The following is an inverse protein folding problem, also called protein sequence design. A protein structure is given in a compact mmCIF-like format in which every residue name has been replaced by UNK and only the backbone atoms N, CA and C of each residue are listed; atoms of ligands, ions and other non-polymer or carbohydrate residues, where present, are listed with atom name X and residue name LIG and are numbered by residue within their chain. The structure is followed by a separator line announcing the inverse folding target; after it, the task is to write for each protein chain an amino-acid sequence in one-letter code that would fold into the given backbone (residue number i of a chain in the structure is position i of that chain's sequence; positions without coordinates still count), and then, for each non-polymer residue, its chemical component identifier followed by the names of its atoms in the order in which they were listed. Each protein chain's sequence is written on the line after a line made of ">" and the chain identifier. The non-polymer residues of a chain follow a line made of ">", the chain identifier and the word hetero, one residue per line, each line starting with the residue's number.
data_IF_801455836755
#
_entry.id   IF_801455836755
#
_cell.length_a   1.000
_cell.length_b   1.000
_cell.length_c   1.000
_cell.angle_alpha   90.00
_cell.angle_beta   90.00
_cell.angle_gamma   90.00
#
_symmetry.space_group_name_H-M   'P 1'
#
loop_
_entity.id
_entity.type
_entity.pdbx_description
1 polymer ?
#
# COMPACT_ATOMS: atom_id res chain seq x y z
N UNK A 1 -11.02 -18.86 22.20
CA UNK A 1 -11.68 -17.83 21.15
C UNK A 1 -10.60 -17.33 20.38
N UNK A 2 -10.41 -16.96 18.98
CA UNK A 2 -9.00 -16.80 18.70
C UNK A 2 -9.16 -15.14 18.95
N UNK A 3 -8.30 -13.84 19.49
CA UNK A 3 -8.64 -12.99 19.60
C UNK A 3 -7.85 -12.44 18.73
N UNK A 4 -6.91 -12.69 17.79
CA UNK A 4 -6.51 -11.79 17.06
C UNK A 4 -7.33 -12.06 15.30
N UNK A 5 -8.04 -11.50 14.97
CA UNK A 5 -8.29 -11.44 13.76
C UNK A 5 -8.19 -10.24 13.39
N UNK A 6 -8.52 -10.05 12.24
CA UNK A 6 -8.93 -8.82 11.36
C UNK A 6 -9.15 -8.99 9.51
N UNK A 7 -9.56 -7.51 8.82
CA UNK A 7 -10.12 -7.54 7.75
C UNK A 7 -8.78 -7.02 6.80
N UNK A 8 -8.60 -7.25 5.52
CA UNK A 8 -8.14 -6.27 4.62
C UNK A 8 -9.13 -6.03 3.93
N UNK A 9 -8.77 -4.73 3.93
CA UNK A 9 -9.60 -3.85 2.67
C UNK A 9 -9.27 -2.44 2.54
N UNK A 10 -8.67 -2.34 1.22
CA UNK A 10 -8.10 -0.92 1.14
C UNK A 10 -9.05 0.16 0.86
N UNK A 11 -8.41 1.37 1.94
CA UNK A 11 -9.33 2.91 1.82
C UNK A 11 -10.21 3.06 1.10
N UNK A 12 -9.67 2.94 -0.82
CA UNK A 12 -10.28 3.11 -1.94
C UNK A 12 -11.09 2.26 -2.32
N UNK A 13 -11.69 0.85 -1.16
CA UNK A 13 -12.34 0.08 -1.72
C UNK A 13 -13.45 0.49 -0.53
N UNK A 14 -13.80 1.37 -0.04
CA UNK A 14 -14.84 1.65 1.36
C UNK A 14 -16.01 2.08 0.55
N UNK A 15 -17.23 2.25 0.68
CA UNK A 15 -17.89 3.07 0.07
C UNK A 15 -17.92 4.20 0.06
N UNK A 16 -18.01 5.13 -1.13
CA UNK A 16 -18.60 6.43 -0.63
C UNK A 16 -19.50 6.93 -1.76
N UNK A 17 -19.66 8.09 -1.07
CA UNK A 17 -20.85 9.20 -2.10
C UNK A 17 -20.01 10.11 -3.36
N UNK A 18 -18.40 9.92 -3.06
CA UNK A 18 -17.60 10.85 -4.07
C UNK A 18 -16.73 10.03 -4.93
N UNK A 19 -16.91 8.87 -5.46
CA UNK A 19 -16.44 7.72 -6.30
C UNK A 19 -15.12 7.08 -5.91
N UNK A 20 -14.60 7.33 -4.52
CA UNK A 20 -13.66 6.47 -3.70
C UNK A 20 -13.63 6.72 -2.38
N UNK A 21 -13.48 5.71 -1.75
CA UNK A 21 -13.12 5.69 -0.20
C UNK A 21 -12.63 6.70 0.35
N UNK A 22 -12.72 7.07 1.48
CA UNK A 22 -11.76 7.95 2.25
C UNK A 22 -11.48 8.27 3.25
N UNK A 23 -11.11 9.19 4.27
CA UNK A 23 -10.71 9.31 5.54
C UNK A 23 -11.71 9.79 6.32
N UNK A 24 -13.16 9.62 5.81
CA UNK A 24 -14.46 9.92 5.76
C UNK A 24 -15.08 9.49 6.99
N UNK A 25 -16.76 9.69 6.86
CA UNK A 25 -17.58 8.84 7.78
C UNK A 25 -17.92 7.55 7.66
N UNK A 26 -17.57 7.02 6.74
CA UNK A 26 -17.34 5.86 6.17
C UNK A 26 -16.49 4.43 6.83
N UNK A 27 -15.00 5.26 6.98
CA UNK A 27 -13.95 4.79 7.26
C UNK A 27 -14.17 4.69 8.92
N UNK A 28 -15.01 5.91 9.56
CA UNK A 28 -15.40 5.44 11.12
C UNK A 28 -16.38 4.28 11.28
N UNK A 29 -17.21 4.11 10.37
CA UNK A 29 -18.23 3.11 10.72
C UNK A 29 -17.94 1.90 10.28
N UNK A 30 -16.72 2.10 9.35
CA UNK A 30 -16.36 0.62 9.06
C UNK A 30 -15.38 0.03 10.04
N UNK A 31 -14.79 1.03 10.86
CA UNK A 31 -14.02 0.65 12.40
C UNK A 31 -14.85 -0.27 13.23
N UNK A 32 -16.02 0.85 13.43
CA UNK A 32 -17.53 0.52 14.21
C UNK A 32 -17.64 -0.67 13.84
N UNK A 33 -18.14 -1.25 13.17
CA UNK A 33 -18.14 -2.56 12.18
C UNK A 33 -17.33 -3.32 12.86
N UNK A 34 -16.24 -2.95 12.40
CA UNK A 34 -14.52 -4.22 13.07
C UNK A 34 -14.88 -4.46 14.89
N UNK A 35 -15.23 -3.57 15.29
CA UNK A 35 -15.13 -3.80 16.31
C UNK A 35 -16.31 -4.40 17.13
N UNK A 36 -17.70 -4.04 16.57
CA UNK A 36 -18.47 -4.70 17.00
C UNK A 36 -18.69 -6.48 16.83
N UNK A 37 -17.98 -6.73 15.45
CA UNK A 37 -17.48 -8.23 15.31
C UNK A 37 -16.41 -9.02 15.38
N UNK A 38 -16.04 -7.96 16.91
CA UNK A 38 -14.51 -8.62 16.94
C UNK A 38 -13.32 -8.54 16.78
N UNK A 39 -13.07 -8.17 15.31
CA UNK A 39 -12.07 -7.58 14.47
C UNK A 39 -11.14 -6.91 14.94
N UNK A 40 -9.81 -7.20 15.38
CA UNK A 40 -8.93 -6.26 15.96
C UNK A 40 -8.14 -5.13 15.06
N UNK A 41 -7.69 -6.03 14.15
CA UNK A 41 -6.83 -4.89 12.42
C UNK A 41 -7.77 -4.87 11.36
N UNK A 42 -7.43 -3.67 11.31
CA UNK A 42 -7.78 -2.95 9.52
C UNK A 42 -6.05 -3.22 8.68
N UNK A 43 -6.20 -4.48 8.40
CA UNK A 43 -5.27 -3.77 7.26
C UNK A 43 -5.81 -3.37 5.71
N UNK A 44 -4.81 -2.10 5.34
CA UNK A 44 -4.99 -1.46 4.45
C UNK A 44 -3.99 -1.55 3.51
N UNK A 45 -3.91 -0.80 2.38
CA UNK A 45 -2.52 -1.09 0.85
C UNK A 45 -2.21 0.50 1.30
N UNK A 46 -1.09 0.80 0.20
CA UNK A 46 -0.21 1.84 0.61
C UNK A 46 -1.10 3.14 0.56
N UNK A 47 -0.93 4.18 1.41
CA UNK A 47 -1.73 5.13 1.05
C UNK A 47 -1.17 6.26 0.42
N UNK A 48 -0.50 6.03 -0.23
CA UNK A 48 0.64 6.77 -1.20
C UNK A 48 -0.08 7.73 -2.69
N UNK A 49 0.13 8.26 -2.89
CA UNK A 49 -0.49 8.96 -4.10
C UNK A 49 0.22 8.15 -5.70
N UNK A 50 -1.06 7.49 -5.99
CA UNK A 50 -0.73 6.61 -7.22
C UNK A 50 0.06 7.36 -8.42
N UNK A 51 1.52 6.31 -8.84
CA UNK A 51 1.76 6.57 -9.88
C UNK A 51 0.81 5.99 -11.43
N UNK A 52 1.03 4.95 -12.21
CA UNK A 52 1.17 4.88 -13.59
C UNK A 52 0.33 3.17 -13.23
N UNK A 53 -0.88 3.22 -13.96
CA UNK A 53 -1.68 2.10 -13.27
C UNK A 53 -2.40 1.79 -11.92
N UNK A 54 -2.40 2.67 -11.38
CA UNK A 54 -3.13 3.16 -10.12
C UNK A 54 -2.75 2.00 -9.24
N UNK A 55 -1.46 1.70 -9.74
CA UNK A 55 -1.26 0.78 -8.60
C UNK A 55 -0.41 1.63 -7.13
N UNK A 56 -0.61 0.79 -5.64
CA UNK A 56 -0.56 1.70 -4.79
C UNK A 56 0.89 1.45 -4.27
N UNK A 57 1.38 0.76 -5.10
CA UNK A 57 3.25 -0.16 -4.61
C UNK A 57 4.05 0.94 -6.18
N UNK A 58 2.95 1.61 -6.54
CA UNK A 58 4.15 2.66 -7.55
C UNK A 58 3.69 3.57 -7.23
N UNK A 59 4.23 4.56 -6.21
CA UNK A 59 3.83 6.08 -5.86
C UNK A 59 5.19 7.00 -6.68
N UNK A 60 4.48 8.21 -6.96
CA UNK A 60 4.89 9.20 -7.12
C UNK A 60 5.67 9.75 -5.78
N UNK A 61 5.17 9.61 -4.63
CA UNK A 61 5.56 10.10 -2.98
C UNK A 61 5.76 8.84 -2.12
N UNK A 62 6.57 8.07 -1.56
CA UNK A 62 6.47 7.23 -0.37
C UNK A 62 5.96 7.39 0.67
N UNK A 63 6.46 8.80 1.50
CA UNK A 63 5.67 9.18 2.80
C UNK A 63 4.25 10.10 2.51
N UNK A 64 4.10 11.14 1.18
CA UNK A 64 2.46 11.37 1.02
C UNK A 64 1.24 11.16 1.06
N UNK A 65 0.37 11.13 1.74
CA UNK A 65 -0.88 10.67 1.68
C UNK A 65 -1.74 11.22 0.23
N UNK A 66 -2.45 10.06 -0.02
CA UNK A 66 -3.05 10.27 -1.79
C UNK A 66 -4.33 11.49 -0.93
N UNK A 67 -4.59 12.73 -1.86
CA UNK A 67 -5.31 13.42 -1.81
C UNK A 67 -6.79 13.21 -2.17
N UNK A 68 -7.03 12.12 -2.66
CA UNK A 68 -8.16 11.20 -3.36
C UNK A 68 -8.67 10.74 -1.40
N UNK A 69 -8.07 10.78 -0.94
CA UNK A 69 -8.53 10.09 0.23
C UNK A 69 -8.91 11.35 1.39
N UNK A 70 -9.22 12.14 0.95
CA UNK A 70 -9.64 13.59 1.95
C UNK A 70 -11.19 13.60 1.61
N UNK A 71 -11.67 12.90 2.76
CA UNK A 71 -12.93 13.55 2.86
C UNK A 71 -13.69 14.72 2.71
N UNK A 72 -14.43 14.92 1.99
CA UNK A 72 -15.37 16.19 1.49
C UNK A 72 -16.18 16.09 2.87
N UNK A 73 -16.85 15.67 3.48
CA UNK A 73 -17.76 15.83 4.34
C UNK A 73 -17.07 16.11 5.14
N UNK A 74 -15.92 16.30 6.09
CA UNK A 74 -14.94 16.35 7.21
C UNK A 74 -14.77 17.91 6.66
N UNK A 75 -15.06 18.30 5.48
CA UNK A 75 -14.40 19.42 4.90
C UNK A 75 -16.00 20.31 5.21
N UNK A 76 -17.02 19.78 4.51
CA UNK A 76 -18.46 20.47 5.30
C UNK A 76 -18.07 20.97 6.85
N UNK A 77 -18.41 19.74 7.02
CA UNK A 77 -18.36 19.76 9.08
C UNK A 77 -17.34 20.69 9.32
N UNK A 78 -16.36 21.18 8.84
CA UNK A 78 -15.44 22.06 9.71
C UNK A 78 -15.80 23.80 8.77
N UNK A 79 -16.71 23.90 8.14
CA UNK A 79 -17.46 24.58 6.97
C UNK A 79 -16.31 25.43 5.96
N UNK A 80 -15.00 24.79 5.83
CA UNK A 80 -14.52 25.06 4.82
C UNK A 80 -15.39 25.01 3.42
N UNK A 81 -16.29 24.03 2.55
CA UNK A 81 -17.54 24.24 1.76
C UNK A 81 -18.63 23.85 2.05
N UNK A 82 -19.67 23.68 1.42
CA UNK A 82 -20.97 23.77 1.45
C UNK A 82 -21.48 22.94 0.48
N UNK A 83 -22.72 22.28 0.61
CA UNK A 83 -23.28 21.65 -0.47
C UNK A 83 -22.74 21.18 -1.49
N UNK A 84 -21.99 20.11 -1.19
CA UNK A 84 -21.20 18.95 -1.88
C UNK A 84 -22.38 18.71 -2.50
N UNK A 85 -22.26 18.42 -4.17
CA UNK A 85 -23.45 17.26 -4.69
C UNK A 85 -22.55 15.99 -4.60
N UNK A 86 -23.59 14.57 -4.59
CA UNK A 86 -23.20 13.70 -4.95
C UNK A 86 -22.31 13.15 -6.02
N UNK A 87 -21.19 12.01 -6.12
CA UNK A 87 -20.13 12.15 -7.60
C UNK A 87 -21.60 10.35 -8.04
N UNK A 88 -22.57 11.27 -8.86
CA UNK A 88 -23.07 9.78 -9.13
C UNK A 88 -22.64 8.98 -9.75
N UNK A 89 -21.79 7.89 -9.11
CA UNK A 89 -21.48 6.38 -10.25
C UNK A 89 -21.71 5.45 -9.60
N UNK A 90 -22.99 4.80 -9.68
CA UNK A 90 -23.24 3.85 -8.76
C UNK A 90 -22.61 2.22 -9.54
N UNK A 91 -20.92 2.46 -9.74
CA UNK A 91 -20.15 1.12 -10.04
C UNK A 91 -19.51 0.22 -9.11
N UNK A 92 -19.50 -0.83 -9.16
CA UNK A 92 -18.62 -1.57 -7.95
C UNK A 92 -16.57 -0.97 -8.21
N UNK A 93 -16.38 -0.11 -8.91
CA UNK A 93 -15.21 -0.35 -9.81
C UNK A 93 -15.65 1.16 -9.85
N UNK A 94 -14.20 2.13 -9.00
CA UNK A 94 -13.44 3.22 -9.30
C UNK A 94 -12.96 4.11 -10.42
N UNK A 95 -13.69 4.80 -10.91
CA UNK A 95 -13.08 5.79 -11.72
C UNK A 95 -11.80 6.70 -11.11
N UNK A 96 -10.94 6.44 -10.92
CA UNK A 96 -9.28 6.91 -10.35
C UNK A 96 -9.65 8.52 -10.95
N UNK A 97 -9.62 8.80 -12.09
CA UNK A 97 -9.31 10.19 -13.03
C UNK A 97 -10.47 10.75 -12.44
N UNK A 98 -11.95 10.35 -12.62
CA UNK A 98 -13.41 11.10 -12.68
C UNK A 98 -12.89 11.21 -11.13
N UNK A 99 -12.91 10.42 -10.47
CA UNK A 99 -13.33 10.49 -8.94
C UNK A 99 -12.36 11.75 -7.81
N UNK A 100 -10.85 11.47 -8.57
CA UNK A 100 -10.06 12.69 -8.31
C UNK A 100 -10.38 13.97 -8.49
N UNK A 101 -10.41 14.28 -10.18
CA UNK A 101 -11.46 15.73 -10.40
C UNK A 101 -12.09 16.05 -10.27
N UNK A 102 -12.95 15.31 -9.60
CA UNK A 102 -14.43 15.82 -8.89
C UNK A 102 -14.07 16.47 -7.33
N UNK A 103 -13.18 15.27 -6.32
CA UNK A 103 -13.16 15.69 -5.66
C UNK A 103 -11.88 16.91 -5.19
N UNK A 104 -11.06 16.93 -5.79
CA UNK A 104 -9.74 18.41 -6.15
C UNK A 104 -10.54 19.36 -6.61
N UNK A 105 -11.74 19.83 -7.41
CA UNK A 105 -12.26 20.78 -7.26
C UNK A 105 -12.93 21.29 -6.09
N UNK A 106 -13.46 21.04 -5.54
CA UNK A 106 -14.10 20.57 -3.76
C UNK A 106 -13.02 21.05 -2.74
N UNK A 107 -11.64 20.46 -2.82
CA UNK A 107 -10.52 20.48 -2.01
C UNK A 107 -9.99 22.05 -2.37
N UNK A 108 -9.78 22.29 -3.54
CA UNK A 108 -9.87 23.65 -3.93
C UNK A 108 -10.57 25.15 -3.63
N UNK A 109 -11.44 24.61 -3.45
CA UNK A 109 -12.57 25.16 -2.82
C UNK A 109 -12.34 25.79 -2.08
N UNK A 110 -12.13 24.97 -0.80
CA UNK A 110 -11.76 24.47 0.69
C UNK A 110 -10.66 25.27 0.74
N UNK A 111 -9.29 25.16 -0.07
CA UNK A 111 -8.02 26.09 -0.02
C UNK A 111 -8.36 27.44 0.31
N UNK A 112 -9.14 28.08 -1.25
CA UNK A 112 -9.06 29.23 -1.14
C UNK A 112 -10.47 29.56 -0.06
N UNK A 113 -11.03 29.01 0.39
CA UNK A 113 -11.84 29.57 1.63
C UNK A 113 -10.78 29.40 3.33
N UNK A 114 -9.79 28.25 2.98
CA UNK A 114 -9.24 28.06 4.36
C UNK A 114 -8.38 29.28 4.35
N UNK A 115 -7.55 29.89 2.99
CA UNK A 115 -6.71 31.12 3.13
C UNK A 115 -7.44 32.57 3.48
N UNK A 116 -8.59 32.71 4.02
CA UNK A 116 -9.31 33.77 4.19
C UNK A 116 -9.23 33.91 5.86
N UNK A 117 -8.58 32.46 6.42
CA UNK A 117 -8.69 32.53 8.18
C UNK A 117 -6.70 32.64 8.60
N UNK A 118 -6.68 32.28 9.82
CA UNK A 118 -5.33 32.39 10.23
C UNK A 118 -4.48 30.83 9.62
N UNK A 119 -3.36 30.92 8.90
CA UNK A 119 -2.43 30.36 8.46
C UNK A 119 -1.54 29.02 9.37
N UNK A 120 -1.57 29.71 10.93
CA UNK A 120 -1.02 29.05 11.62
C UNK A 120 -1.06 27.52 11.68
N UNK A 121 -1.71 26.74 11.70
CA UNK A 121 -1.31 25.29 11.58
C UNK A 121 -0.91 24.62 10.32
N UNK A 122 -0.85 25.47 9.21
CA UNK A 122 -0.46 25.13 7.74
C UNK A 122 1.21 25.57 8.01
N UNK A 123 1.70 26.24 8.76
CA UNK A 123 2.98 26.92 9.18
C UNK A 123 3.65 25.89 9.84
N UNK A 124 2.89 25.36 11.15
CA UNK A 124 3.24 24.66 11.70
C UNK A 124 3.43 22.98 11.63
N UNK A 125 2.74 22.68 10.42
CA UNK A 125 2.64 21.81 9.72
C UNK A 125 3.89 21.14 8.60
N UNK A 126 4.06 22.40 7.73
CA UNK A 126 5.37 22.21 7.16
C UNK A 126 6.43 22.42 8.50
N UNK A 127 6.81 22.96 9.26
CA UNK A 127 7.50 22.70 10.14
C UNK A 127 8.09 21.50 10.55
N UNK A 128 6.82 20.35 10.95
CA UNK A 128 6.77 19.21 11.20
C UNK A 128 7.26 18.55 9.88
N UNK A 129 6.89 18.58 8.95
CA UNK A 129 6.96 17.91 7.83
C UNK A 129 7.93 18.66 7.04
N UNK A 130 9.14 18.59 6.71
CA UNK A 130 9.80 19.41 6.52
C UNK A 130 10.22 19.15 4.41
N UNK A 131 9.59 17.71 4.29
CA UNK A 131 9.42 17.28 3.36
C UNK A 131 8.48 17.25 2.25
N UNK A 132 7.57 17.73 2.76
CA UNK A 132 6.15 18.29 2.15
C UNK A 132 6.38 19.48 0.91
N UNK A 133 7.41 20.16 1.47
CA UNK A 133 7.55 21.63 0.53
C UNK A 133 8.76 21.03 -1.09
N UNK A 134 9.38 19.76 -0.63
CA UNK A 134 10.25 19.08 -2.00
C UNK A 134 8.87 17.97 -2.47
N UNK A 135 8.17 17.80 -1.75
CA UNK A 135 6.72 17.03 -2.57
C UNK A 135 6.20 17.79 -3.29
N UNK A 136 5.69 19.18 -3.01
CA UNK A 136 5.07 20.13 -3.24
C UNK A 136 5.52 20.59 -5.12
N UNK A 137 7.03 20.69 -4.32
CA UNK A 137 7.99 21.30 -5.36
C UNK A 137 7.85 20.33 -6.70
N UNK A 138 8.03 18.68 -6.15
CA UNK A 138 7.99 17.96 -7.57
C UNK A 138 6.71 18.19 -8.16
N UNK A 139 5.22 17.98 -7.60
CA UNK A 139 4.54 17.78 -7.82
C UNK A 139 4.13 18.91 -8.84
N UNK A 140 4.62 20.46 -8.46
CA UNK A 140 4.50 21.90 -9.02
C UNK A 140 5.10 21.31 -10.69
N UNK A 141 6.38 20.97 -10.59
CA UNK A 141 6.99 20.35 -11.94
C UNK A 141 6.82 19.35 -12.96
N UNK A 142 6.14 18.70 -12.27
CA UNK A 142 5.24 17.75 -12.69
C UNK A 142 4.18 17.83 -13.53
N UNK A 143 3.55 18.98 -12.87
CA UNK A 143 2.09 19.19 -13.36
C UNK A 143 2.52 20.10 -14.66
N UNK A 144 3.65 21.21 -14.36
CA UNK A 144 4.34 22.19 -15.44
C UNK A 144 4.50 20.88 -16.52
N UNK A 145 5.09 20.12 -16.46
CA UNK A 145 5.55 19.30 -17.91
C UNK A 145 4.60 18.13 -17.98
N UNK A 146 3.48 18.72 -18.15
CA UNK A 146 2.04 17.93 -18.32
C UNK A 146 2.30 16.29 -17.88
N UNK A 147 2.73 16.21 -17.02
CA UNK A 147 3.04 15.00 -15.96
C UNK A 147 3.86 14.19 -16.61
N UNK A 148 5.10 14.69 -17.60
CA UNK A 148 5.76 14.00 -18.09
C UNK A 148 6.68 13.37 -16.65
N UNK A 149 7.68 12.36 -16.71
CA UNK A 149 8.38 11.93 -15.50
C UNK A 149 9.46 12.75 -15.39
N UNK A 150 10.27 12.92 -14.20
CA UNK A 150 11.17 14.12 -13.54
C UNK A 150 12.24 14.13 -14.58
N UNK A 151 12.56 13.20 -15.24
CA UNK A 151 13.44 12.83 -15.79
C UNK A 151 13.94 13.03 -17.91
N UNK A 152 12.44 13.91 -17.90
CA UNK A 152 12.15 14.15 -18.95
C UNK A 152 12.07 16.39 -19.18
N UNK A 153 12.28 16.83 -17.41
CA UNK A 153 12.48 18.19 -17.46
C UNK A 153 13.20 18.70 -17.72
N UNK A 154 13.26 20.11 -17.51
CA UNK A 154 14.51 21.16 -18.09
C UNK A 154 15.86 20.83 -17.11
N UNK A 155 17.02 20.55 -17.37
CA UNK A 155 17.96 20.64 -16.63
C UNK A 155 18.18 21.82 -15.32
N UNK A 156 17.54 23.11 -15.29
CA UNK A 156 16.92 23.39 -14.08
C UNK A 156 15.97 23.04 -12.90
N UNK A 157 15.04 22.33 -13.50
CA UNK A 157 14.08 21.74 -12.73
C UNK A 157 14.35 20.51 -11.67
N UNK A 158 15.56 19.48 -12.77
CA UNK A 158 16.23 18.11 -12.46
C UNK A 158 17.30 18.18 -11.19
N UNK A 159 17.66 19.59 -11.74
CA UNK A 159 18.89 19.75 -10.63
C UNK A 159 18.35 20.99 -9.41
N UNK A 160 17.06 20.94 -9.49
CA UNK A 160 16.38 22.53 -8.72
C UNK A 160 16.96 22.42 -6.88
N UNK A 161 16.95 21.30 -6.79
CA UNK A 161 17.23 21.42 -4.97
C UNK A 161 18.69 21.21 -5.03
N UNK A 162 19.36 21.30 -6.06
CA UNK A 162 21.23 21.07 -5.59
C UNK A 162 21.57 22.60 -5.30
N UNK A 163 20.78 23.58 -6.10
CA UNK A 163 21.10 24.61 -5.89
C UNK A 163 20.76 26.03 -5.41
N UNK A 164 19.36 25.34 -4.64
CA UNK A 164 18.23 26.22 -3.74
C UNK A 164 17.42 25.40 -3.01
N UNK A 165 17.63 26.35 -2.02
CA UNK A 165 17.08 25.87 -0.25
C UNK A 165 15.61 25.82 0.27
N UNK A 166 15.05 27.08 -1.08
CA UNK A 166 13.19 26.95 -1.19
C UNK A 166 12.96 27.15 -2.62
N UNK A 167 11.61 26.43 -2.41
CA UNK A 167 10.54 26.12 -3.24
C UNK A 167 10.83 27.64 -4.62
N UNK A 168 10.66 27.44 -5.90
CA UNK A 168 10.81 28.05 -6.51
C UNK A 168 9.24 29.43 -6.76
N UNK A 169 9.51 30.82 -6.52
CA UNK A 169 8.66 31.98 -6.43
C UNK A 169 7.04 31.77 -7.54
N UNK A 170 7.99 31.08 -8.27
CA UNK A 170 6.83 30.96 -9.75
C UNK A 170 5.79 29.91 -9.37
N UNK A 171 6.20 29.09 -8.63
CA UNK A 171 5.19 27.78 -8.41
C UNK A 171 4.15 28.31 -7.26
N UNK A 172 4.66 28.88 -5.74
CA UNK A 172 4.40 29.60 -4.42
C UNK A 172 3.02 28.88 -4.30
N UNK A 173 2.37 29.22 -5.42
CA UNK A 173 0.07 29.38 -5.10
C UNK A 173 -0.12 27.63 -5.59
N UNK A 174 0.83 26.80 -6.12
CA UNK A 174 0.14 25.89 -6.58
C UNK A 174 0.71 24.98 -5.26
N UNK A 175 2.35 25.20 -4.85
CA UNK A 175 3.15 24.51 -3.82
C UNK A 175 2.18 24.76 -2.87
N UNK A 176 1.74 25.71 -2.29
CA UNK A 176 0.73 26.18 -1.08
C UNK A 176 -0.70 25.12 -0.78
N UNK A 177 -1.09 24.68 -2.46
CA UNK A 177 -2.01 24.33 -2.31
C UNK A 177 -1.70 22.85 -2.33
N UNK A 178 -0.97 22.36 -2.89
CA UNK A 178 -0.64 20.59 -2.74
C UNK A 178 0.33 20.49 -0.80
N UNK A 179 0.59 21.49 -0.17
CA UNK A 179 0.70 21.43 1.32
C UNK A 179 -0.36 21.22 2.06
N UNK A 180 -1.46 22.07 1.19
CA UNK A 180 -2.71 22.45 2.11
C UNK A 180 -3.37 20.68 1.85
N UNK A 181 -3.07 20.63 0.69
CA UNK A 181 -3.94 18.44 0.29
C UNK A 181 -3.44 17.91 1.48
N UNK A 182 -2.18 18.07 1.63
CA UNK A 182 -0.89 16.87 2.85
C UNK A 182 -1.19 17.40 4.33
N UNK A 183 -1.77 18.59 4.83
CA UNK A 183 -2.34 18.42 6.29
C UNK A 183 -3.94 18.00 5.82
N UNK A 184 -4.78 18.28 5.00
CA UNK A 184 -5.62 17.78 5.27
C UNK A 184 -5.78 16.17 5.28
N UNK A 185 -5.18 15.52 4.79
CA UNK A 185 -5.29 13.99 4.63
C UNK A 185 -4.43 13.64 5.75
N UNK A 186 -3.09 13.90 6.01
CA UNK A 186 -2.69 13.69 7.36
C UNK A 186 -3.30 14.04 8.29
N UNK A 187 -3.96 15.21 9.00
CA UNK A 187 -4.79 15.15 10.01
C UNK A 187 -5.81 14.90 9.80
N UNK A 188 -6.69 14.31 8.83
CA UNK A 188 -7.41 13.16 8.38
C UNK A 188 -7.39 12.02 8.56
N UNK A 189 -6.30 11.40 8.17
CA UNK A 189 -5.75 9.90 8.51
C UNK A 189 -5.36 9.98 10.24
N UNK A 190 -4.93 10.89 11.00
CA UNK A 190 -4.39 10.75 11.94
C UNK A 190 -5.30 10.39 13.47
N UNK A 191 -6.47 11.41 12.90
CA UNK A 191 -7.81 11.45 13.54
C UNK A 191 -8.63 9.85 13.38
N UNK A 192 -8.33 9.11 11.99
CA UNK A 192 -9.05 8.04 11.89
C UNK A 192 -8.11 7.07 12.92
N UNK A 193 -6.60 7.00 12.73
CA UNK A 193 -6.19 5.95 13.34
C UNK A 193 -6.19 6.69 14.75
N UNK A 194 -6.39 7.52 15.22
CA UNK A 194 -6.37 7.60 16.88
C UNK A 194 -8.08 7.04 16.84
N UNK A 195 -9.13 7.24 15.93
CA UNK A 195 -10.66 6.51 16.49
C UNK A 195 -10.28 5.00 16.22
N UNK A 196 -9.30 4.23 15.28
CA UNK A 196 -9.16 3.16 15.67
C UNK A 196 -8.79 2.42 16.83
N UNK A 197 -7.46 3.11 17.88
CA UNK A 197 -7.43 2.66 18.91
C UNK A 197 -8.55 2.99 19.53
N UNK A 198 -9.29 4.36 19.57
CA UNK A 198 -10.06 4.24 20.65
C UNK A 198 -11.37 2.71 20.62
N UNK A 199 -11.36 2.30 19.65
CA UNK A 199 -12.43 1.14 19.10
C UNK A 199 -11.40 -0.33 19.64
N UNK A 200 -10.09 -0.29 19.98
CA UNK A 200 -9.35 -1.50 20.14
C UNK A 200 -9.31 -2.08 18.70
N UNK A 201 -8.96 -1.40 17.95
CA UNK A 201 -9.01 -1.85 15.94
C UNK A 201 -7.34 -0.99 16.60
N UNK A 202 -6.63 -2.15 15.87
CA UNK A 202 -5.01 -1.38 15.42
C UNK A 202 -5.04 -1.64 13.37
N UNK A 203 -4.44 -0.85 13.05
CA UNK A 203 -4.21 -0.91 11.57
C UNK A 203 -2.69 -1.27 11.12
N UNK A 204 -3.08 -1.77 10.45
CA UNK A 204 -1.77 -2.61 9.04
C UNK A 204 -1.57 -2.09 8.32
N UNK A 205 -0.46 -1.10 8.27
CA UNK A 205 -0.37 -0.07 7.05
C UNK A 205 0.74 -0.82 5.99
N UNK A 206 1.24 -0.87 4.74
CA UNK A 206 1.91 -1.48 3.80
C UNK A 206 3.02 -0.54 2.96
N UNK A 207 4.11 -0.93 3.07
CA UNK A 207 5.47 -0.17 2.18
C UNK A 207 5.73 -1.12 1.57
N UNK A 208 5.71 -0.91 -0.15
CA UNK A 208 6.62 -1.68 -1.15
C UNK A 208 7.66 -1.13 -0.92
N UNK A 209 9.15 -2.40 -0.90
CA UNK A 209 10.23 -2.14 -0.84
C UNK A 209 10.87 -0.93 -1.90
N UNK A 210 10.67 -0.93 -3.22
CA UNK A 210 10.95 -0.03 -4.00
C UNK A 210 10.20 0.88 -3.83
N UNK A 211 10.54 2.12 -4.56
CA UNK A 211 9.95 3.52 -4.63
C UNK A 211 9.47 3.53 -6.17
N UNK A 212 8.71 4.24 -6.75
CA UNK A 212 8.48 4.62 -8.24
C UNK A 212 9.89 5.08 -8.66
N UNK A 213 9.94 5.20 -9.88
CA UNK A 213 11.22 5.68 -10.76
C UNK A 213 10.76 6.98 -10.69
N UNK A 214 9.58 7.77 -11.74
CA UNK A 214 8.58 8.66 -11.51
C UNK A 214 8.79 8.98 -10.43
N UNK A 215 9.33 9.78 -8.96
CA UNK A 215 8.91 9.87 -7.78
C UNK A 215 9.87 10.85 -7.39
N UNK A 216 9.30 11.79 -6.26
CA UNK A 216 10.11 12.87 -5.32
C UNK A 216 11.78 11.76 -4.71
N UNK A 217 11.02 10.55 -4.52
CA UNK A 217 12.58 9.93 -4.01
C UNK A 217 14.07 10.12 -4.91
N UNK A 218 13.31 9.38 -6.29
CA UNK A 218 14.23 9.43 -7.36
C UNK A 218 14.84 10.64 -7.71
N UNK A 219 14.03 11.75 -7.79
CA UNK A 219 14.42 13.42 -8.35
C UNK A 219 15.52 13.89 -7.27
N UNK A 220 15.19 13.74 -6.24
CA UNK A 220 16.22 14.29 -5.05
C UNK A 220 17.32 13.74 -4.82
N UNK A 221 17.49 12.14 -5.17
CA UNK A 221 18.22 11.28 -4.60
C UNK A 221 18.87 10.23 -5.76
N UNK A 222 19.18 10.83 -6.70
CA UNK A 222 19.59 10.11 -8.20
C UNK A 222 20.67 9.10 -7.42
N UNK A 223 21.86 9.79 -7.38
CA UNK A 223 23.17 8.94 -6.73
C UNK A 223 22.70 7.77 -5.44
N UNK A 224 21.31 7.40 -5.36
CA UNK A 224 21.43 6.47 -4.37
C UNK A 224 20.73 5.35 -5.46
N UNK A 225 20.58 5.44 -6.62
CA UNK A 225 19.95 4.51 -7.55
C UNK A 225 20.84 4.48 -8.60
N UNK A 226 20.41 2.96 -9.67
CA UNK A 226 21.44 2.60 -10.54
C UNK A 226 20.73 3.54 -11.80
N UNK A 227 21.12 4.75 -12.04
CA UNK A 227 20.95 5.57 -13.18
C UNK A 227 22.28 5.50 -13.75
N UNK A 228 21.76 5.95 -14.83
CA UNK A 228 23.04 6.39 -15.93
C UNK A 228 23.53 7.83 -15.95
N UNK A 229 24.46 8.51 -16.41
CA UNK A 229 24.37 9.95 -16.46
C UNK A 229 23.50 10.92 -16.83
N UNK A 230 22.42 10.00 -18.12
CA UNK A 230 21.00 10.52 -18.27
C UNK A 230 19.79 10.05 -17.97
N UNK A 231 19.78 9.75 -16.71
CA UNK A 231 18.93 9.68 -15.44
C UNK A 231 17.80 8.79 -16.15
N UNK A 232 18.19 7.68 -16.80
CA UNK A 232 18.02 6.37 -17.25
C UNK A 232 18.24 5.08 -16.24
N UNK A 233 17.31 4.01 -16.32
CA UNK A 233 17.95 2.99 -15.29
C UNK A 233 18.80 1.99 -16.03
N UNK A 234 19.62 2.08 -15.54
CA UNK A 234 20.82 0.90 -15.95
C UNK A 234 20.08 -0.62 -15.32
N UNK A 235 19.62 -0.48 -14.73
CA UNK A 235 19.43 -1.81 -13.62
C UNK A 235 17.88 -1.89 -12.77
N UNK A 236 16.79 -2.62 -13.27
CA UNK A 236 15.90 -2.33 -12.61
C UNK A 236 15.40 -3.50 -11.72
N UNK A 237 14.68 -3.20 -10.92
CA UNK A 237 13.69 -4.72 -9.77
C UNK A 237 12.80 -5.88 -10.51
N UNK A 238 12.65 -6.91 -10.11
CA UNK A 238 11.44 -7.75 -10.61
C UNK A 238 12.37 -9.14 -10.14
N UNK A 239 11.29 -10.08 -10.07
CA UNK A 239 11.45 -11.54 -9.65
C UNK A 239 11.61 -12.65 -11.28
N UNK A 240 13.17 -13.86 -11.15
CA UNK A 240 13.23 -14.27 -11.71
C UNK A 240 12.16 -15.44 -12.81
N UNK A 241 12.21 -15.76 -13.45
CA UNK A 241 11.32 -17.20 -13.64
C UNK A 241 10.94 -18.32 -12.90
N UNK A 242 9.58 -18.12 -12.70
CA UNK A 242 8.89 -19.58 -11.10
C UNK A 242 8.16 -20.21 -11.91
N UNK A 243 7.47 -21.02 -10.96
CA UNK A 243 6.49 -21.94 -11.27
C UNK A 243 5.20 -21.54 -11.17
N UNK A 244 4.87 -20.45 -11.61
CA UNK A 244 3.90 -19.34 -11.73
C UNK A 244 3.79 -18.41 -13.09
N UNK A 245 5.06 -18.44 -13.42
CA UNK A 245 5.88 -17.06 -14.36
C UNK A 245 6.99 -17.56 -15.16
N UNK A 246 6.86 -17.88 -16.79
CA UNK A 246 8.26 -18.60 -17.27
C UNK A 246 8.83 -17.38 -17.60
N UNK A 247 8.32 -16.32 -17.79
CA UNK A 247 9.35 -15.11 -17.60
C UNK A 247 9.88 -14.21 -17.07
N UNK A 248 9.91 -14.66 -15.30
CA UNK A 248 9.47 -13.96 -14.23
C UNK A 248 8.86 -13.04 -14.55
N UNK A 249 8.74 -12.10 -13.09
CA UNK A 249 8.36 -10.36 -13.51
C UNK A 249 9.02 -8.94 -13.73
N UNK A 250 8.95 -8.43 -14.16
CA UNK A 250 9.65 -7.27 -14.60
C UNK A 250 9.03 -6.41 -14.10
N UNK A 251 9.17 -5.12 -12.97
CA UNK A 251 8.17 -4.70 -12.27
C UNK A 251 9.29 -3.13 -13.22
N UNK A 252 9.94 -2.85 -13.31
CA UNK A 252 10.82 -1.55 -13.99
C UNK A 252 11.20 -0.75 -12.61
N UNK A 253 10.95 -1.51 -11.65
CA UNK A 253 11.48 -0.54 -10.23
C UNK A 253 12.87 0.12 -10.12
N UNK A 254 13.27 1.34 -9.72
CA UNK A 254 14.33 1.31 -9.51
C UNK A 254 15.39 1.01 -8.42
N UNK A 255 16.68 0.63 -8.94
CA UNK A 255 17.32 -0.40 -7.79
C UNK A 255 18.15 0.24 -7.02
N UNK A 256 18.13 0.44 -5.75
CA UNK A 256 19.12 1.37 -4.70
C UNK A 256 20.82 0.24 -4.84
N UNK A 257 21.59 1.79 -4.53
CA UNK A 257 23.00 1.58 -4.28
C UNK A 257 23.18 1.22 -3.27
N UNK A 258 22.94 0.01 -2.40
CA UNK A 258 23.16 -0.18 -0.90
C UNK A 258 24.43 0.44 -0.26
N UNK A 259 25.79 -0.03 -1.41
CA UNK A 259 26.85 0.77 -0.77
C UNK A 259 27.22 2.18 -0.53
N UNK A 260 26.33 3.02 -1.66
CA UNK A 260 26.01 4.30 -1.81
C UNK A 260 24.93 4.68 -0.32
N UNK A 261 23.97 3.85 -0.31
CA UNK A 261 22.81 4.23 1.03
C UNK A 261 23.54 3.90 2.69
N UNK A 262 24.73 2.97 2.52
CA UNK A 262 25.25 2.50 3.82
C UNK A 262 26.04 3.50 4.25
N UNK A 263 26.94 4.66 3.21
CA UNK A 263 27.48 6.02 3.33
C UNK A 263 27.05 6.93 4.59
N UNK A 264 25.70 6.71 5.00
CA UNK A 264 24.42 7.56 5.48
C UNK A 264 23.69 7.23 6.33
N UNK A 265 23.72 5.66 6.59
CA UNK A 265 23.16 5.11 7.35
C UNK A 265 22.15 4.39 6.95
N UNK A 266 21.95 4.24 5.72
CA UNK A 266 20.46 3.81 4.84
C UNK A 266 19.50 5.64 5.12
N UNK A 267 19.94 6.71 4.73
CA UNK A 267 19.08 7.32 5.92
C UNK A 267 17.77 7.19 4.92
N UNK A 268 17.83 7.72 3.42
CA UNK A 268 16.17 7.43 2.57
C UNK A 268 15.55 5.96 3.45
N UNK A 269 15.78 5.05 3.42
CA UNK A 269 14.91 3.81 3.76
C UNK A 269 14.43 4.22 5.07
N UNK A 270 15.55 4.39 6.04
CA UNK A 270 15.32 4.21 7.61
C UNK A 270 14.37 5.37 7.76
N UNK A 271 14.39 6.68 7.78
CA UNK A 271 13.23 7.45 7.15
C UNK A 271 11.91 7.24 7.35
N UNK A 272 12.06 7.13 5.86
CA UNK A 272 11.22 6.45 5.11
C UNK A 272 10.27 5.24 6.22
N UNK A 273 10.88 4.29 6.50
CA UNK A 273 10.62 3.53 7.40
C UNK A 273 9.64 3.84 8.83
N UNK A 274 10.83 4.70 8.95
CA UNK A 274 10.21 5.43 10.55
C UNK A 274 8.95 5.89 10.40
N UNK A 275 8.98 7.00 9.58
CA UNK A 275 7.94 7.91 9.16
C UNK A 275 6.41 6.99 8.65
N UNK A 276 6.64 6.03 8.03
CA UNK A 276 5.45 5.28 7.96
C UNK A 276 4.70 4.71 8.80
N UNK A 277 5.74 3.91 9.85
CA UNK A 277 5.46 2.97 10.79
C UNK A 277 5.00 3.64 12.61
N UNK A 278 5.18 5.36 12.20
CA UNK A 278 4.57 6.05 12.93
C UNK A 278 3.14 6.34 12.80
N UNK A 279 2.95 6.37 11.11
CA UNK A 279 1.51 6.37 10.66
C UNK A 279 0.63 5.21 10.83
N UNK A 280 0.99 3.56 11.25
CA UNK A 280 0.11 2.82 11.42
C UNK A 280 0.86 2.20 12.79
N UNK A 281 -0.40 1.01 13.36
CA UNK A 281 0.27 0.21 14.62
C UNK A 281 1.41 -0.98 13.73
N UNK A 282 1.28 -1.48 12.86
CA UNK A 282 1.78 -2.45 12.25
C UNK A 282 2.55 -1.52 10.76
N UNK A 283 3.66 -1.82 10.32
CA UNK A 283 3.80 -1.61 8.65
C UNK A 283 4.25 -3.31 8.17
N UNK A 284 3.41 -3.65 7.37
CA UNK A 284 3.68 -4.51 6.34
C UNK A 284 5.22 -3.71 5.30
N UNK A 285 6.07 -4.68 5.35
CA UNK A 285 7.30 -4.55 4.38
C UNK A 285 6.82 -5.39 3.47
N UNK A 286 6.23 -4.94 2.30
CA UNK A 286 6.38 -5.41 0.28
C UNK A 286 7.95 -6.01 0.50
N UNK A 287 8.13 -7.18 0.15
CA UNK A 287 9.17 -7.69 -1.17
C UNK A 287 10.17 -7.94 0.29
N UNK A 288 9.78 -8.12 1.64
CA UNK A 288 10.98 -8.07 2.71
C UNK A 288 12.03 -8.85 2.04
N UNK A 289 12.43 -9.97 1.11
CA UNK A 289 13.77 -10.64 0.87
C UNK A 289 14.26 -9.92 0.28
N UNK A 290 13.94 -8.67 -0.14
CA UNK A 290 15.20 -7.88 -0.63
C UNK A 290 15.83 -7.46 0.18
N UNK A 291 15.54 -7.23 1.47
CA UNK A 291 16.86 -6.75 2.48
C UNK A 291 17.74 -7.67 2.63
N UNK A 292 17.76 -9.07 2.56
CA UNK A 292 18.36 -10.12 2.49
C UNK A 292 19.49 -10.46 1.10
N UNK A 293 18.46 -10.66 -0.13
CA UNK A 293 18.79 -10.66 -1.38
C UNK A 293 17.89 -9.73 -2.70
N UNK A 294 17.93 -9.58 -3.30
CA UNK A 294 17.48 -8.69 -4.47
C UNK A 294 17.97 -8.85 -5.92
N UNK A 295 16.70 -9.37 -6.59
CA UNK A 295 16.71 -9.56 -8.19
C UNK A 295 16.98 -8.52 -9.10
N UNK A 296 18.23 -8.51 -9.87
CA UNK A 296 18.51 -7.35 -10.11
C UNK A 296 18.87 -7.21 -12.05
N UNK A 297 17.72 -6.51 -12.74
CA UNK A 297 17.10 -7.05 -14.30
C UNK A 297 18.28 -6.26 -15.14
N UNK A 298 18.72 -5.85 -16.11
CA UNK A 298 19.51 -5.02 -17.25
C UNK A 298 18.32 -4.01 -17.65
N UNK A 299 18.68 -2.72 -17.60
CA UNK A 299 17.61 -1.88 -17.60
C UNK A 299 16.86 -1.91 -18.96
N UNK A 300 17.25 -2.04 -19.94
CA UNK A 300 16.65 -2.52 -21.37
C UNK A 300 16.10 -3.74 -21.66
N UNK A 301 15.83 -4.71 -20.70
CA UNK A 301 15.62 -5.92 -21.12
C UNK A 301 14.23 -6.28 -21.11
N UNK A 302 14.06 -6.99 -21.91
CA UNK A 302 12.22 -6.78 -22.47
C UNK A 302 12.03 -8.29 -21.12
N UNK A 303 11.84 -8.64 -20.19
CA UNK A 303 11.26 -9.72 -19.30
C UNK A 303 12.66 -9.61 -18.28
N UNK A 304 12.30 -10.86 -17.12
CA UNK A 304 12.76 -11.15 -15.95
C UNK A 304 13.56 -12.38 -16.25
N UNK A 305 14.11 -12.87 -17.23
CA UNK A 305 14.48 -13.82 -17.25
C UNK A 305 16.28 -14.17 -17.30
N UNK A 306 16.87 -12.44 -17.96
CA UNK A 306 18.36 -12.08 -17.41
C UNK A 306 18.57 -11.45 -16.35
N UNK A 307 18.68 -11.83 -14.98
CA UNK A 307 19.49 -10.61 -14.02
C UNK A 307 20.07 -11.52 -13.09
N UNK A 308 20.43 -10.99 -12.12
CA UNK A 308 21.35 -11.64 -10.90
C UNK A 308 20.80 -11.34 -9.88
N UNK A 309 21.28 -12.44 -8.56
CA UNK A 309 21.00 -12.09 -7.34
C UNK A 309 21.89 -10.88 -6.88
N UNK A 310 21.92 -10.29 -5.70
CA UNK A 310 22.62 -9.26 -5.55
C UNK A 310 21.92 -9.50 -4.02
N UNK A 311 22.98 -8.85 -2.75
CA UNK A 311 23.36 -9.33 -1.83
C UNK A 311 22.66 -7.51 -1.23
N UNK A 312 21.62 -7.46 -0.32
CA UNK A 312 20.82 -6.57 0.49
C UNK A 312 21.58 -6.23 1.75
N UNK A 313 20.87 -5.20 2.56
CA UNK A 313 21.66 -4.52 3.47
C UNK A 313 21.19 -5.60 5.24
N UNK A 314 20.83 -6.51 4.73
CA UNK A 314 20.56 -7.40 6.16
C UNK A 314 20.51 -6.40 7.53
N UNK A 315 20.90 -7.24 8.26
CA UNK A 315 21.11 -6.64 9.77
C UNK A 315 21.44 -4.95 10.20
N UNK A 316 22.25 -4.66 9.22
CA UNK A 316 22.73 -3.29 9.65
C UNK A 316 21.77 -2.47 9.54
N UNK A 317 21.05 -2.32 8.53
CA UNK A 317 19.77 -1.86 8.10
C UNK A 317 18.81 -1.46 9.62
N UNK A 318 18.36 -3.12 9.75
CA UNK A 318 17.47 -3.26 10.89
C UNK A 318 18.11 -2.52 12.21
N UNK A 319 19.20 -2.79 12.67
CA UNK A 319 19.68 -1.77 13.47
C UNK A 319 19.40 -0.67 13.90
N UNK A 320 20.15 -0.05 12.85
CA UNK A 320 19.70 1.40 12.51
C UNK A 320 18.31 1.99 12.76
N UNK A 321 17.70 1.24 12.44
CA UNK A 321 16.09 1.79 12.43
C UNK A 321 15.49 1.32 13.51
N UNK A 322 15.84 0.48 14.11
CA UNK A 322 15.74 0.33 15.44
C UNK A 322 15.94 1.09 16.52
N UNK A 323 17.30 1.39 16.37
CA UNK A 323 18.04 2.67 17.04
C UNK A 323 17.52 4.25 17.13
N UNK A 324 16.71 4.22 15.65
CA UNK A 324 16.14 5.09 15.36
C UNK A 324 14.43 5.83 15.73
N UNK A 325 14.03 4.61 15.41
CA UNK A 325 12.48 4.23 15.02
C UNK A 325 11.86 3.29 16.65
N UNK A 326 12.25 2.90 17.80
CA UNK A 326 11.91 1.76 18.18
C UNK A 326 10.81 1.00 18.40
N UNK A 327 10.06 1.79 18.28
CA UNK A 327 8.49 1.84 18.47
C UNK A 327 7.71 1.02 17.34
N UNK A 328 8.95 1.26 15.87
CA UNK A 328 7.98 0.19 14.95
C UNK A 328 7.99 -1.25 14.76
N UNK A 329 6.74 -1.25 14.47
CA UNK A 329 6.36 -2.86 14.34
C UNK A 329 6.20 -3.45 12.45
N UNK A 330 6.73 -4.40 12.63
CA UNK A 330 7.11 -4.60 11.07
C UNK A 330 6.80 -5.94 10.96
N UNK A 331 5.56 -6.27 9.73
CA UNK A 331 5.24 -7.82 9.17
C UNK A 331 6.03 -8.24 8.12
N UNK A 332 6.87 -8.67 7.97
CA UNK A 332 7.78 -9.51 6.49
C UNK A 332 6.70 -9.90 5.82
N UNK A 333 7.06 -9.33 4.70
CA UNK A 333 5.80 -10.63 3.45
C UNK A 333 7.23 -11.35 2.93
N UNK A 334 7.27 -12.37 3.01
CA UNK A 334 8.01 -13.51 2.43
C UNK A 334 7.88 -14.71 1.99
N UNK A 335 7.16 -14.33 0.95
CA UNK A 335 6.54 -15.38 -0.33
C UNK A 335 7.43 -15.47 -1.07
N UNK A 336 7.13 -16.23 -1.97
CA UNK A 336 7.96 -16.95 -2.79
C UNK A 336 8.95 -17.71 -2.48
N UNK A 337 10.04 -17.86 -4.32
CA UNK A 337 10.70 -19.30 -3.56
C UNK A 337 12.18 -18.01 -2.64
N UNK A 338 12.03 -18.45 -1.22
CA UNK A 338 13.00 -17.91 -0.70
C UNK A 338 14.63 -18.75 -0.69
N UNK A 339 15.44 -17.64 -0.36
CA UNK A 339 16.71 -18.55 0.29
C UNK A 339 16.77 -18.53 1.40
N UNK A 340 17.08 -19.37 2.14
CA UNK A 340 17.08 -20.07 3.63
C UNK A 340 17.90 -18.86 4.58
N UNK A 341 18.58 -17.97 4.09
CA UNK A 341 18.54 -16.75 4.59
C UNK A 341 18.11 -15.60 4.83
N UNK A 342 17.23 -15.86 4.17
CA UNK A 342 15.80 -14.70 3.64
C UNK A 342 15.09 -14.58 5.33
N UNK A 343 14.93 -16.17 5.09
CA UNK A 343 14.10 -17.07 6.47
C UNK A 343 15.02 -16.30 8.31
N UNK A 344 16.09 -16.98 7.94
CA UNK A 344 17.22 -16.74 9.15
C UNK A 344 17.05 -15.19 9.20
N UNK A 345 17.31 -14.34 8.47
CA UNK A 345 17.02 -12.83 9.29
C UNK A 345 15.77 -12.57 9.61
N UNK A 346 14.40 -12.90 9.52
CA UNK A 346 13.43 -12.79 9.61
C UNK A 346 13.10 -13.48 11.03
N UNK A 347 13.34 -14.54 11.06
CA UNK A 347 13.15 -14.98 12.79
C UNK A 347 14.60 -14.20 13.59
N UNK A 348 15.92 -14.23 13.23
CA UNK A 348 16.80 -13.53 14.07
C UNK A 348 16.29 -12.09 14.35
N UNK A 349 15.57 -11.15 13.60
CA UNK A 349 14.98 -10.02 14.11
C UNK A 349 13.51 -10.38 14.47
N UNK A 350 13.01 -11.18 15.10
CA UNK A 350 11.67 -11.72 15.53
C UNK A 350 10.48 -11.22 14.69
N UNK A 351 10.56 -11.21 13.25
CA UNK A 351 9.58 -10.18 12.41
C UNK A 351 8.40 -11.41 12.31
N UNK A 352 7.07 -11.37 12.46
CA UNK A 352 5.85 -12.35 11.92
C UNK A 352 5.92 -12.37 10.50
N UNK A 353 6.39 -13.17 9.73
CA UNK A 353 5.96 -14.27 8.42
C UNK A 353 5.25 -14.19 8.05
N UNK A 354 4.30 -14.60 7.03
CA UNK A 354 3.46 -14.66 6.18
C UNK A 354 3.05 -16.40 5.84
N UNK A 355 1.66 -16.51 6.01
CA UNK A 355 1.17 -17.59 5.89
C UNK A 355 0.10 -17.70 5.15
N UNK A 356 -0.14 -17.85 3.67
CA UNK A 356 -1.04 -17.71 2.47
C UNK A 356 -1.77 -19.05 1.90
N UNK A 357 -3.46 -19.55 2.43
CA UNK A 357 -3.94 -20.73 2.51
C UNK A 357 -3.70 -21.13 1.25
N UNK A 358 -4.17 -20.37 0.32
CA UNK A 358 -4.48 -20.89 -1.28
C UNK A 358 -3.22 -20.75 -1.81
N UNK A 359 -1.94 -20.88 -1.37
CA UNK A 359 -0.45 -21.32 -1.49
C UNK A 359 -0.71 -22.72 -1.13
N UNK A 360 -0.67 -22.91 0.24
CA UNK A 360 -0.15 -23.93 0.84
C UNK A 360 -1.06 -24.88 1.46
N UNK A 361 -2.48 -24.74 0.82
CA UNK A 361 -3.60 -26.00 0.42
C UNK A 361 -3.10 -27.24 -0.05
N UNK A 362 -2.03 -27.12 -1.04
CA UNK A 362 -1.49 -28.45 -1.81
C UNK A 362 -0.06 -28.84 -1.33
N UNK A 363 0.27 -28.26 -0.15
CA UNK A 363 1.34 -28.70 0.26
C UNK A 363 1.50 -29.46 1.28
N UNK A 364 2.41 -30.70 1.92
CA UNK A 364 1.97 -31.68 2.05
C UNK A 364 2.54 -31.36 3.59
N UNK A 365 1.81 -31.27 4.37
CA UNK A 365 1.79 -30.85 6.03
C UNK A 365 1.85 -29.97 6.75
N UNK A 366 2.23 -28.94 5.26
CA UNK A 366 1.88 -27.02 5.75
C UNK A 366 1.03 -26.80 6.54
N UNK A 367 2.05 -26.25 7.20
CA UNK A 367 0.89 -25.41 8.74
C UNK A 367 1.70 -24.32 9.21
N UNK A 368 0.86 -23.02 9.48
CA UNK A 368 1.48 -21.93 9.88
C UNK A 368 1.63 -22.22 11.09
N UNK A 369 3.04 -21.29 11.97
CA UNK A 369 3.40 -21.12 13.26
C UNK A 369 2.68 -19.76 13.85
N UNK A 370 3.25 -19.85 15.66
CA UNK A 370 2.99 -19.10 16.26
C UNK A 370 3.25 -17.30 15.93
N UNK A 371 4.90 -17.27 14.89
CA UNK A 371 4.83 -15.92 14.81
C UNK A 371 4.57 -15.65 13.15
N UNK A 372 3.20 -15.92 12.42
CA UNK A 372 3.12 -16.14 11.30
C UNK A 372 1.45 -15.06 11.27
N UNK A 373 1.58 -14.79 10.03
CA UNK A 373 0.30 -14.25 9.30
C UNK A 373 -0.63 -14.86 8.86
N UNK A 374 -1.67 -15.53 9.26
CA UNK A 374 -2.32 -15.91 8.37
C UNK A 374 -3.38 -15.64 7.17
N UNK A 375 -3.20 -15.44 6.17
CA UNK A 375 -4.44 -15.20 4.89
C UNK A 375 -5.29 -16.15 4.40
N UNK A 376 -6.58 -16.13 4.26
CA UNK A 376 -7.07 -17.05 3.09
C UNK A 376 -6.02 -16.53 1.56
N UNK A 377 -6.09 -15.65 0.86
CA UNK A 377 -5.34 -14.80 0.17
C UNK A 377 -5.53 -13.35 0.36
N UNK A 378 -4.33 -12.67 -0.24
CA UNK A 378 -3.95 -11.38 -0.13
C UNK A 378 -4.82 -10.83 -1.11
N UNK A 379 -4.52 -9.54 -1.46
CA UNK A 379 -4.69 -8.12 -2.93
C UNK A 379 -4.72 -8.71 -4.22
N UNK A 380 -3.65 -9.84 -4.48
CA UNK A 380 -2.91 -10.16 -5.33
C UNK A 380 -3.71 -11.64 -5.63
N UNK A 381 -3.96 -12.46 -5.00
CA UNK A 381 -4.36 -13.59 -5.14
C UNK A 381 -6.52 -13.15 -6.18
N UNK A 382 -6.67 -14.29 -6.35
CA UNK A 382 -8.44 -14.21 -6.34
C UNK A 382 -8.91 -14.14 -5.33
N UNK A 383 -10.20 -14.36 -4.82
CA UNK A 383 -10.68 -14.14 -3.91
C UNK A 383 -11.29 -15.39 -3.67
N UNK A 384 -11.41 -16.07 -2.08
CA UNK A 384 -11.42 -17.76 -2.20
C UNK A 384 -11.91 -18.54 -2.62
N UNK A 385 -13.89 -17.44 -3.08
CA UNK A 385 -14.78 -18.39 -3.65
C UNK A 385 -14.75 -18.30 -5.39
N UNK A 386 -14.79 -17.30 -5.77
CA UNK A 386 -13.60 -17.03 -6.89
C UNK A 386 -12.21 -18.19 -7.30
N UNK A 387 -11.47 -18.15 -6.55
CA UNK A 387 -10.36 -19.29 -6.50
C UNK A 387 -10.69 -20.98 -6.73
N UNK A 388 -11.98 -20.89 -5.82
CA UNK A 388 -12.39 -22.51 -5.63
C UNK A 388 -13.14 -23.31 -7.00
N UNK A 389 -13.98 -21.38 -7.89
CA UNK A 389 -14.54 -22.17 -9.10
C UNK A 389 -13.48 -22.31 -10.17
N UNK A 390 -12.31 -21.37 -10.18
CA UNK A 390 -11.48 -21.67 -11.06
C UNK A 390 -10.68 -22.78 -11.06
N UNK A 391 -10.52 -23.63 -9.60
CA UNK A 391 -9.83 -24.99 -9.78
C UNK A 391 -10.40 -25.91 -11.09
N UNK A 392 -8.95 -26.71 -11.19
CA UNK A 392 -9.06 -27.69 -12.00
C UNK A 392 -10.18 -29.15 -11.31
N UNK A 393 -11.08 -30.04 -12.06
CA UNK A 393 -11.45 -30.99 -11.49
C UNK A 393 -10.69 -31.88 -10.31
N UNK A 394 -9.38 -32.24 -11.02
CA UNK A 394 -8.20 -33.06 -9.80
C UNK A 394 -7.42 -32.46 -8.79
N UNK A 395 -8.08 -31.26 -9.04
CA UNK A 395 -7.69 -30.08 -7.49
C UNK A 395 -8.66 -30.07 -6.21
N UNK A 396 -10.06 -29.53 -7.13
CA UNK A 396 -11.29 -29.73 -6.53
C UNK A 396 -11.03 -31.14 -5.69
N UNK A 397 -11.16 -32.06 -6.42
CA UNK A 397 -11.58 -33.57 -5.86
C UNK A 397 -10.20 -33.76 -4.62
N UNK A 398 -9.17 -33.57 -4.95
CA UNK A 398 -8.13 -33.48 -3.90
C UNK A 398 -8.46 -32.89 -2.47
N UNK A 399 -9.02 -31.63 -2.52
CA UNK A 399 -9.25 -30.52 -1.43
C UNK A 399 -10.58 -31.31 -0.82
N UNK A 400 -11.92 -31.48 -1.57
CA UNK A 400 -12.81 -32.08 -1.08
C UNK A 400 -12.38 -33.36 -0.53
N UNK A 401 -11.72 -34.39 -0.55
CA UNK A 401 -11.22 -35.43 -0.41
C UNK A 401 -10.25 -34.98 1.44
N UNK A 402 -9.47 -34.31 1.28
CA UNK A 402 -8.61 -33.74 2.18
C UNK A 402 -9.89 -32.85 3.39
N UNK A 403 -10.66 -32.11 3.17
CA UNK A 403 -11.10 -31.91 3.96
C UNK A 403 -12.53 -32.55 4.36
N UNK A 404 -12.60 -33.69 4.14
CA UNK A 404 -13.76 -34.71 4.07
C UNK A 404 -14.99 -33.99 3.87
N UNK A 405 -15.04 -33.28 2.61
CA UNK A 405 -16.78 -32.21 2.40
C UNK A 405 -17.06 -32.46 0.96
N UNK A 406 -18.36 -32.03 0.69
CA UNK A 406 -19.25 -31.65 -0.71
C UNK A 406 -18.52 -30.50 -1.42
N UNK A 407 -18.20 -30.80 -2.33
CA UNK A 407 -17.80 -29.20 -3.18
C UNK A 407 -18.49 -27.93 -3.08
N UNK A 408 -19.70 -27.82 -2.46
CA UNK A 408 -20.43 -26.08 -2.44
C UNK A 408 -19.98 -25.94 -0.59
N UNK A 409 -19.52 -26.98 0.07
CA UNK A 409 -18.94 -26.90 1.96
C UNK A 409 -17.45 -26.61 1.59
N UNK A 410 -16.79 -27.24 0.52
CA UNK A 410 -14.91 -26.42 0.47
C UNK A 410 -14.89 -25.35 1.48
N UNK A 411 -15.52 -24.36 0.75
CA UNK A 411 -15.14 -22.72 0.97
C UNK A 411 -15.71 -22.66 2.60
N UNK A 412 -16.66 -22.74 3.29
CA UNK A 412 -16.57 -23.11 4.85
C UNK A 412 -15.47 -23.64 5.27
N UNK A 413 -15.07 -24.93 4.53
CA UNK A 413 -14.68 -25.87 5.61
C UNK A 413 -12.94 -25.02 5.45
N UNK A 414 -12.35 -24.27 4.32
CA UNK A 414 -11.21 -23.99 4.48
C UNK A 414 -10.91 -22.70 5.15
N UNK A 415 -12.18 -21.85 5.65
CA UNK A 415 -12.38 -20.83 6.22
C UNK A 415 -12.35 -21.20 8.06
N UNK A 416 -12.66 -22.57 7.93
CA UNK A 416 -12.80 -23.17 9.40
C UNK A 416 -11.45 -23.82 9.77
N UNK A 417 -10.80 -24.40 8.73
CA UNK A 417 -9.18 -24.37 8.82
C UNK A 417 -8.09 -23.51 9.15
N UNK A 418 -8.37 -22.24 8.17
CA UNK A 418 -7.99 -21.26 8.49
C UNK A 418 -7.59 -20.48 10.22
N UNK A 419 -9.35 -20.34 10.17
CA UNK A 419 -9.61 -19.87 11.62
C UNK A 419 -9.05 -20.78 12.83
N UNK A 420 -8.22 -22.18 12.46
CA UNK A 420 -7.67 -23.70 13.25
C UNK A 420 -6.72 -23.57 13.55
N UNK A 421 -6.04 -22.63 12.54
CA UNK A 421 -4.31 -22.51 12.31
C UNK A 421 -3.81 -21.88 13.91
N UNK A 422 -2.44 -22.31 14.14
CA UNK A 422 -1.71 -21.33 14.89
C UNK A 422 -1.11 -20.18 14.08
N UNK A 423 -1.33 -18.71 14.79
CA UNK A 423 -0.56 -17.32 14.13
C UNK A 423 -0.29 -16.37 15.10
N UNK A 424 0.08 -15.40 15.20
CA UNK A 424 0.14 -14.46 15.37
C UNK A 424 -1.00 -13.60 15.47
N UNK A 425 -1.39 -13.38 13.98
CA UNK A 425 -2.88 -12.84 13.87
C UNK A 425 -3.22 -13.52 12.05
N UNK A 426 -4.66 -13.14 12.12
CA UNK A 426 -5.38 -13.73 10.87
C UNK A 426 -6.40 -12.67 9.98
N UNK A 427 -5.75 -12.49 8.79
CA UNK A 427 -6.66 -11.57 8.14
C UNK A 427 -7.21 -12.33 6.96
N UNK A 428 -8.48 -11.80 6.93
CA UNK A 428 -9.49 -12.50 5.91
C UNK A 428 -9.41 -10.82 4.61
N UNK A 429 -8.94 -11.00 3.63
CA UNK A 429 -10.39 -10.10 2.65
C UNK A 429 -11.51 -10.03 2.73
N UNK A 430 -12.21 -8.59 2.93
CA UNK A 430 -13.19 -8.51 3.24
C UNK A 430 -14.45 -9.40 2.33
N UNK A 431 -13.76 -9.48 0.97
CA UNK A 431 -14.10 -10.21 -0.18
C UNK A 431 -14.47 -11.68 0.05
N UNK A 432 -13.75 -11.95 0.72
CA UNK A 432 -13.88 -13.54 1.52
C UNK A 432 -14.86 -13.56 2.45
N UNK A 433 -14.68 -12.58 3.63
CA UNK A 433 -15.95 -12.56 4.53
C UNK A 433 -17.59 -12.70 3.60
N UNK A 434 -17.63 -11.67 2.63
CA UNK A 434 -18.60 -11.62 1.69
C UNK A 434 -19.04 -12.50 1.17
N UNK A 435 -18.08 -13.59 0.77
CA UNK A 435 -17.74 -14.66 -0.57
C UNK A 435 -18.35 -14.42 -1.96
N UNK A 436 -17.47 -13.25 -2.47
CA UNK A 436 -17.77 -13.13 -3.26
C UNK A 436 -16.92 -13.76 -4.52
N UNK A 437 -17.34 -13.56 -6.14
CA UNK A 437 -16.24 -14.37 -6.91
C UNK A 437 -15.11 -13.37 -7.24
N UNK A 438 -14.51 -13.73 -8.18
CA UNK A 438 -13.58 -13.21 -8.44
C UNK A 438 -13.55 -12.28 -9.67
N UNK A 439 -14.64 -11.13 -9.99
CA UNK A 439 -15.31 -9.96 -9.71
C UNK A 439 -14.50 -8.73 -8.90
N UNK A 440 -14.52 -9.54 -7.80
CA UNK A 440 -14.23 -8.71 -6.31
C UNK A 440 -12.95 -8.99 -6.42
N UNK A 441 -12.38 -9.51 -7.48
CA UNK A 441 -10.13 -9.50 -7.35
C UNK A 441 -9.95 -8.55 -6.88
N UNK A 442 -8.92 -7.52 -6.07
CA UNK A 442 -8.22 -6.61 -6.10
C UNK A 442 -7.10 -6.55 -7.26
N UNK A 443 -6.24 -7.54 -7.17
CA UNK A 443 -5.08 -7.37 -7.94
C UNK A 443 -5.07 -8.65 -9.08
N UNK A 444 -4.67 -8.48 -10.33
CA UNK A 444 -3.78 -9.81 -10.97
C UNK A 444 -2.84 -9.63 -11.69
N UNK A 445 -1.66 -9.74 -10.70
CA UNK A 445 -0.05 -10.13 -10.44
C UNK A 445 0.20 -9.83 -12.62
N UNK A 446 1.01 -9.30 -13.03
CA UNK A 446 1.51 -9.02 -14.35
C UNK A 446 0.75 -8.18 -15.46
N UNK A 447 -0.46 -7.96 -14.78
CA UNK A 447 -1.15 -6.96 -15.69
C UNK A 447 -1.04 -5.66 -15.01
N UNK A 448 -1.38 -4.56 -16.35
CA UNK A 448 -1.47 -2.94 -15.77
C UNK A 448 -2.83 -1.91 -15.75
N UNK A 449 -3.26 -1.77 -15.34
CA UNK A 449 -3.71 -0.83 -15.44
C UNK A 449 -5.76 -1.73 -15.10
N UNK A 450 -6.91 -1.07 -15.48
CA UNK A 450 -8.32 -1.55 -14.96
C UNK A 450 -8.46 -3.35 -15.81
N UNK A 451 -8.96 -3.86 -14.78
CA UNK A 451 -10.02 -4.10 -13.37
C UNK A 451 -8.98 -3.62 -12.22
N UNK A 452 -7.56 -3.99 -12.74
CA UNK A 452 -6.69 -3.62 -10.89
C UNK A 452 -6.72 -2.40 -10.20
N UNK A 453 -6.81 -2.57 -8.50
CA UNK A 453 -7.06 -1.39 -7.44
C UNK A 453 -8.81 -0.98 -7.98
N UNK A 454 -9.54 -1.60 -8.46
CA UNK A 454 -10.94 -0.59 -8.50
C UNK A 454 -11.73 -1.12 -8.03
N UNK A 455 -11.80 -2.58 -7.65
CA UNK A 455 -12.95 -2.79 -6.47
C UNK A 455 -12.91 -2.12 -5.33
N UNK A 456 -14.50 -1.94 -5.30
CA UNK A 456 -15.04 -1.53 -4.35
C UNK A 456 -16.53 -1.91 -3.62
N UNK A 457 -17.04 -1.69 -2.34
CA UNK A 457 -18.32 -1.44 -2.16
C UNK A 457 -18.98 -0.54 -2.80
N UNK A 458 -19.97 -1.09 -2.97
CA UNK A 458 -21.40 -0.20 -3.06
C UNK A 458 -22.21 0.66 -2.20
N UNK A 459 -22.23 -0.43 -1.08
CA UNK A 459 -22.98 0.26 0.41
C UNK A 459 -22.71 -1.21 1.45
N UNK A 460 -22.59 -0.25 2.77
CA UNK A 460 -22.50 -1.42 3.95
C UNK A 460 -23.25 -2.17 4.10
N UNK A 461 -24.57 -2.40 3.55
CA UNK A 461 -25.22 -3.03 3.19
C UNK A 461 -25.43 -4.86 3.11
N UNK A 462 -24.26 -4.65 2.33
CA UNK A 462 -23.94 -5.58 1.57
C UNK A 462 -22.78 -6.56 3.09
N UNK A 463 -22.64 -5.43 4.07
CA UNK A 463 -21.51 -6.17 5.50
C UNK A 463 -22.73 -7.28 6.03
N UNK A 464 -23.89 -7.06 5.88
CA UNK A 464 -25.20 -7.71 6.52
C UNK A 464 -25.21 -8.63 5.46
N UNK A 465 -24.17 -9.19 4.93
CA UNK A 465 -24.34 -10.65 4.23
C UNK A 465 -22.84 -11.77 4.80
N UNK A 466 -22.02 -10.91 5.83
CA UNK A 466 -21.21 -11.46 6.13
C UNK A 466 -21.26 -12.96 6.34
N UNK A 467 -20.62 -14.13 5.70
CA UNK A 467 -21.03 -15.45 6.09
C UNK A 467 -20.27 -15.88 6.89
N UNK A 468 -19.66 -15.51 8.03
CA UNK A 468 -18.98 -15.50 8.91
C UNK A 468 -18.55 -14.80 10.24
N UNK A 469 -19.13 -15.02 11.53
CA UNK A 469 -18.62 -14.25 12.31
C UNK A 469 -17.35 -14.78 13.14
N UNK A 470 -16.71 -14.60 13.86
CA UNK A 470 -15.87 -14.12 14.83
C UNK A 470 -17.34 -14.84 16.06
N UNK A 471 -16.58 -15.32 16.92
CA UNK A 471 -16.90 -15.75 18.42
C UNK A 471 -15.73 -15.19 19.26
#
# INVERSE_FOLDING_TARGET
>A
MRQNVGILLPVASLPSEFGIGDFGPNAYRFIDWLSKHHYRYWQVLPLNPLGFGNSPYMSTCSIALDSRYISLEVLEEQGLILNVPHYRENSPYINYEKAGAFKDKWVYKAYLNYRKGKMEALKKFKTRHPWVMQYATYEAFKKHNNYAPWNYWSDEEIHYYENHNNPPKRYLKEIDYIVFKQYLAHNQWRRLLSYARSKNVKIIDDMPFYVGFDSMECWLNKSLFAFDENNRQTQVGGCPPDAFSDSGQLWGSPIYLFDKMKEDGYKLLVDRTGYLGNMCDYLRIDHFRAFDTYYVIPGDAKDARIGEWKVGPRDEFFHILKERYPNVKIIAEDLGDLFPSVIELRDRLGLPGMYIEEFKLFEPNATAGKNMIVYTGTHDNNTLYGWIKDLKPEDLKFLTEKFNCKPHQLYKKIIDHVLSLESFMTIFPLQDVLKLDGKARLNLPGTCGYPNWAWRLKSFDQLKKAKFKIK
#
